data_IF_970274399798
#
_entry.id   IF_970274399798
#
_cell.length_a   1.000
_cell.length_b   1.000
_cell.length_c   1.000
_cell.angle_alpha   90.00
_cell.angle_beta   90.00
_cell.angle_gamma   90.00
#
_symmetry.space_group_name_H-M   'P 1'
#
loop_
_entity.id
_entity.type
_entity.pdbx_description
1 polymer ?
#
# COMPACT_ATOMS: atom_id res chain seq x y z
N UNK A 1 -22.19 25.44 7.32
CA UNK A 1 -20.71 25.38 7.61
C UNK A 1 -19.95 24.34 7.12
N UNK A 2 -19.27 24.75 6.23
CA UNK A 2 -18.29 23.62 5.49
C UNK A 2 -17.29 23.31 6.61
N UNK A 3 -17.18 21.42 6.91
CA UNK A 3 -16.56 21.25 7.80
C UNK A 3 -15.57 20.76 7.41
N UNK A 4 -14.54 21.25 7.42
CA UNK A 4 -12.73 21.22 6.48
C UNK A 4 -12.09 20.14 7.65
N UNK A 5 -12.32 18.73 7.11
CA UNK A 5 -11.71 17.42 7.88
C UNK A 5 -10.19 17.70 7.50
N UNK A 6 -9.76 17.61 8.58
CA UNK A 6 -8.23 17.84 8.61
C UNK A 6 -7.24 17.06 7.38
N UNK A 7 -7.19 17.24 6.44
CA UNK A 7 -5.91 16.08 5.73
C UNK A 7 -5.46 15.72 6.29
N UNK A 8 -5.59 14.39 6.80
CA UNK A 8 -4.55 13.60 7.22
C UNK A 8 -3.71 13.00 6.80
N UNK A 9 -2.50 13.65 6.83
CA UNK A 9 -1.24 13.23 5.77
C UNK A 9 -0.89 11.52 5.92
N UNK A 10 -1.31 11.31 7.38
CA UNK A 10 -0.85 10.03 7.56
C UNK A 10 -2.58 9.13 7.86
N UNK A 11 -2.68 8.00 7.54
CA UNK A 11 -3.99 7.08 7.55
C UNK A 11 -4.12 5.91 7.27
N UNK A 12 -4.31 5.41 8.72
CA UNK A 12 -4.41 3.96 8.81
C UNK A 12 -5.81 3.02 7.65
N UNK A 13 -5.40 2.24 6.83
CA UNK A 13 -6.55 1.31 6.44
C UNK A 13 -6.39 -0.05 6.66
N UNK A 14 -7.52 -0.20 7.30
CA UNK A 14 -7.15 -2.27 7.61
C UNK A 14 -7.27 -3.03 6.56
N UNK A 15 -6.57 -3.58 6.92
CA UNK A 15 -6.95 -4.99 5.63
C UNK A 15 -6.82 -6.34 6.49
N UNK A 16 -7.82 -7.49 5.76
CA UNK A 16 -7.28 -8.65 6.34
C UNK A 16 -6.04 -8.95 5.87
N UNK A 17 -5.76 -10.51 6.26
CA UNK A 17 -4.32 -11.11 6.21
C UNK A 17 -4.05 -11.42 4.26
N UNK A 18 -5.10 -11.93 3.98
CA UNK A 18 -4.83 -12.01 2.74
C UNK A 18 -4.19 -10.46 1.64
N UNK A 19 -5.28 -9.86 2.42
CA UNK A 19 -4.75 -8.15 1.76
C UNK A 19 -3.00 -8.10 1.88
N UNK A 20 -2.92 -7.60 3.65
CA UNK A 20 -1.89 -7.68 3.62
C UNK A 20 -0.42 -8.32 3.02
N UNK A 21 -0.80 -9.30 2.20
CA UNK A 21 0.00 -10.67 2.07
C UNK A 21 0.21 -9.89 0.55
N UNK A 22 -0.52 -9.86 -0.41
CA UNK A 22 -1.12 -8.75 -1.52
C UNK A 22 -0.12 -7.79 -1.71
N UNK A 23 -0.35 -6.67 -0.55
CA UNK A 23 0.44 -5.72 -0.36
C UNK A 23 2.37 -5.69 0.27
N UNK A 24 2.40 -7.05 0.63
CA UNK A 24 3.79 -7.29 0.96
C UNK A 24 4.36 -7.93 -0.48
N UNK A 25 3.39 -8.70 -1.27
CA UNK A 25 4.37 -9.33 -2.58
C UNK A 25 4.17 -7.95 -3.83
N UNK A 26 3.43 -7.44 -3.82
CA UNK A 26 3.67 -6.01 -5.30
C UNK A 26 4.93 -4.94 -4.31
N UNK A 27 5.09 -4.90 -2.96
CA UNK A 27 6.24 -3.96 -2.52
C UNK A 27 7.52 -4.84 -2.67
N UNK A 28 7.85 -6.29 -2.71
CA UNK A 28 8.62 -7.16 -2.51
C UNK A 28 8.90 -7.01 -3.73
N UNK A 29 8.02 -7.23 -4.76
CA UNK A 29 8.63 -7.06 -6.18
C UNK A 29 9.10 -5.94 -6.33
N UNK A 30 8.68 -4.52 -6.00
CA UNK A 30 9.45 -3.27 -6.41
C UNK A 30 10.51 -3.10 -5.93
N UNK A 31 10.73 -3.87 -4.92
CA UNK A 31 12.59 -3.99 -4.11
C UNK A 31 13.29 -4.70 -4.78
N UNK A 32 12.90 -5.76 -5.37
CA UNK A 32 13.72 -6.93 -5.95
C UNK A 32 13.82 -6.35 -7.68
N UNK A 33 12.57 -5.63 -8.22
CA UNK A 33 12.99 -5.21 -9.17
C UNK A 33 13.87 -4.10 -9.77
N UNK A 34 14.12 -3.74 -8.20
CA UNK A 34 15.04 -2.30 -8.26
C UNK A 34 16.92 -2.98 -8.08
N UNK A 35 16.80 -3.96 -7.33
CA UNK A 35 17.84 -5.12 -7.00
C UNK A 35 18.27 -5.40 -8.47
N UNK A 36 17.52 -6.42 -9.42
CA UNK A 36 17.53 -6.89 -10.66
C UNK A 36 18.23 -5.43 -11.44
N UNK A 37 17.65 -3.96 -11.69
CA UNK A 37 18.00 -3.02 -12.21
C UNK A 37 19.44 -2.48 -11.42
N UNK A 38 20.17 -2.75 -10.67
CA UNK A 38 21.09 -2.84 -9.65
C UNK A 38 21.07 -1.32 -9.18
N UNK A 39 20.14 -0.69 -8.72
CA UNK A 39 19.44 0.65 -8.30
C UNK A 39 19.60 0.15 -7.13
N UNK A 40 19.40 1.67 -5.93
CA UNK A 40 19.09 1.52 -5.11
C UNK A 40 17.55 1.01 -4.33
N UNK A 41 16.93 0.40 -3.39
CA UNK A 41 15.79 -0.18 -3.21
C UNK A 41 14.87 1.24 -2.37
N UNK A 42 13.60 1.53 -3.64
CA UNK A 42 12.67 2.15 -3.34
C UNK A 42 12.31 2.59 -1.46
N UNK A 43 12.85 3.67 -1.07
CA UNK A 43 12.46 4.25 0.49
C UNK A 43 11.14 3.88 0.51
N UNK A 44 9.79 4.38 -0.05
CA UNK A 44 8.42 3.88 0.33
C UNK A 44 7.92 1.94 0.29
N UNK A 45 8.80 1.73 -0.53
CA UNK A 45 8.23 -0.24 -0.19
C UNK A 45 8.82 -0.47 0.90
N UNK A 46 10.29 -0.38 0.84
CA UNK A 46 10.79 -0.32 2.50
C UNK A 46 10.32 0.11 3.61
N UNK A 47 9.73 0.94 3.74
CA UNK A 47 8.97 1.48 4.69
C UNK A 47 8.02 1.03 5.11
N UNK A 48 6.98 0.40 3.67
CA UNK A 48 5.16 -0.35 3.84
C UNK A 48 6.29 -1.64 4.08
N UNK A 49 7.33 -2.40 3.76
CA UNK A 49 7.21 -3.73 4.07
C UNK A 49 7.58 -3.71 5.87
N UNK A 50 8.22 -2.85 6.40
CA UNK A 50 8.47 -2.40 7.83
C UNK A 50 7.06 -2.47 8.58
N UNK A 51 6.32 -1.40 7.79
CA UNK A 51 5.01 -1.12 8.70
C UNK A 51 4.31 -2.46 8.57
N UNK A 52 4.38 -3.52 7.62
CA UNK A 52 3.76 -4.72 7.31
C UNK A 52 3.96 -6.17 8.25
N UNK A 53 5.41 -6.20 8.32
CA UNK A 53 6.10 -6.84 9.38
C UNK A 53 6.96 -6.65 10.60
N UNK A 54 6.45 -5.38 11.28
CA UNK A 54 6.54 -4.68 12.48
C UNK A 54 5.80 -4.71 13.23
N UNK A 55 4.60 -5.63 13.06
CA UNK A 55 3.36 -5.31 14.46
C UNK A 55 4.17 -6.75 15.05
N UNK A 56 3.87 -5.78 16.73
CA UNK A 56 3.69 -7.24 17.18
C UNK A 56 2.81 -7.51 17.73
N UNK A 57 2.76 -9.37 18.02
CA UNK A 57 2.02 -10.03 17.61
C UNK A 57 1.27 -9.88 19.27
N UNK A 58 0.15 -8.65 19.92
CA UNK A 58 -0.19 -8.74 20.86
C UNK A 58 -1.77 -9.39 20.59
N UNK A 59 -2.34 -10.11 21.51
CA UNK A 59 -3.21 -11.11 21.25
C UNK A 59 -4.87 -9.97 20.94
N UNK A 60 -5.10 -8.83 20.79
CA UNK A 60 -6.08 -8.20 20.76
C UNK A 60 -5.76 -7.50 19.42
N UNK A 61 -5.10 -7.11 18.36
CA UNK A 61 -5.06 -6.25 17.08
C UNK A 61 -4.88 -7.08 16.04
N UNK A 62 -5.82 -8.03 16.33
CA UNK A 62 -5.88 -8.84 15.28
C UNK A 62 -6.48 -8.01 13.99
N UNK A 63 -7.38 -7.51 14.20
CA UNK A 63 -7.60 -6.32 12.97
C UNK A 63 -7.91 -5.31 12.64
N UNK A 64 -6.44 -4.47 11.94
CA UNK A 64 -6.01 -3.57 11.48
C UNK A 64 -4.67 -3.82 10.62
N UNK A 65 -4.56 -2.38 9.74
CA UNK A 65 -3.46 -2.37 9.07
C UNK A 65 -2.53 -1.10 9.12
N UNK A 66 -1.90 -1.40 8.07
CA UNK A 66 -0.39 -0.02 8.07
C UNK A 66 -1.18 1.00 8.00
N UNK A 67 -0.03 2.15 8.65
CA UNK A 67 -0.78 3.42 8.29
C UNK A 67 0.27 3.94 7.63
N UNK A 68 -0.23 4.78 6.53
CA UNK A 68 -0.15 5.07 5.05
C UNK A 68 0.37 6.91 5.24
N UNK A 69 1.78 6.95 4.38
CA UNK A 69 1.46 8.68 3.60
C UNK A 69 0.92 8.66 2.50
N UNK A 70 0.47 9.86 2.63
CA UNK A 70 -0.25 9.81 0.99
C UNK A 70 0.62 9.65 -0.35
N UNK A 71 2.08 9.57 -0.09
CA UNK A 71 2.73 9.15 -0.99
C UNK A 71 3.63 8.00 -1.26
N UNK A 72 3.24 7.01 0.27
CA UNK A 72 3.10 5.23 0.05
C UNK A 72 1.93 4.90 -0.65
N UNK A 73 0.72 5.95 0.10
CA UNK A 73 -0.83 5.28 -0.95
C UNK A 73 -0.63 5.57 -2.19
N UNK A 74 -0.43 6.30 -2.50
CA UNK A 74 0.05 6.60 -3.93
C UNK A 74 0.92 5.82 -4.94
N UNK A 75 1.94 4.90 -4.27
CA UNK A 75 2.91 4.06 -4.79
C UNK A 75 2.14 3.17 -5.06
N UNK A 76 1.69 2.27 -3.43
CA UNK A 76 1.27 1.37 -3.66
C UNK A 76 -0.06 0.88 -4.22
N UNK A 77 -0.81 1.95 -3.98
CA UNK A 77 -2.39 1.75 -5.14
C UNK A 77 -1.79 1.76 -6.62
N UNK A 78 -1.21 2.11 -7.56
CA UNK A 78 -0.28 2.01 -8.44
C UNK A 78 0.85 0.69 -8.64
N UNK A 79 0.74 0.24 -7.52
CA UNK A 79 1.61 -1.31 -7.50
C UNK A 79 0.87 -2.21 -7.97
N UNK A 80 -0.77 -2.04 -6.97
CA UNK A 80 -1.43 -2.84 -6.67
C UNK A 80 -2.18 -3.20 -7.96
N UNK A 81 -2.49 -2.13 -8.63
CA UNK A 81 -3.33 -2.10 -9.43
C UNK A 81 -2.62 -2.37 -11.14
N UNK A 82 -1.59 -2.42 -11.15
CA UNK A 82 -0.10 -2.95 -11.99
C UNK A 82 -0.60 -4.42 -11.96
N UNK A 83 -0.10 -4.56 -11.29
CA UNK A 83 -0.53 -6.35 -10.21
C UNK A 83 -1.93 -6.81 -10.94
N UNK A 84 -3.24 -6.05 -10.48
CA UNK A 84 -3.94 -6.59 -10.64
C UNK A 84 -4.58 -7.01 -12.30
N UNK A 85 -3.91 -6.11 -13.01
CA UNK A 85 -3.79 -5.83 -14.18
C UNK A 85 -3.42 -7.24 -14.90
N UNK A 86 -1.97 -7.21 -14.58
CA UNK A 86 -1.63 -8.72 -14.97
C UNK A 86 -2.22 -9.92 -15.16
N UNK A 87 -2.43 -10.55 -16.16
CA UNK A 87 -2.91 -11.82 -16.41
C UNK A 87 -2.34 -12.65 -15.94
N UNK A 88 -1.23 -13.35 -15.00
CA UNK A 88 -0.78 -13.76 -14.33
C UNK A 88 -1.34 -13.75 -13.36
N UNK A 89 -2.24 -12.87 -12.68
CA UNK A 89 -2.11 -12.48 -10.99
C UNK A 89 -3.62 -13.40 -10.88
N UNK A 90 -3.41 -14.50 -10.06
CA UNK A 90 -4.55 -15.36 -9.32
C UNK A 90 -5.98 -14.60 -9.06
N UNK A 91 -7.50 -14.57 -8.98
CA UNK A 91 -8.57 -13.93 -9.40
C UNK A 91 -8.72 -13.81 -7.68
N UNK A 92 -8.08 -14.83 -6.58
CA UNK A 92 -7.98 -13.96 -5.46
C UNK A 92 -7.51 -12.76 -4.67
N UNK A 93 -6.20 -12.90 -5.31
CA UNK A 93 -5.30 -11.87 -4.94
C UNK A 93 -5.67 -10.48 -6.28
N UNK A 94 -5.98 -10.40 -7.33
CA UNK A 94 -6.73 -9.49 -8.29
C UNK A 94 -8.07 -8.93 -6.83
N UNK A 95 -8.91 -9.55 -6.89
CA UNK A 95 -10.18 -8.95 -5.81
C UNK A 95 -9.45 -8.11 -4.21
N UNK A 96 -8.51 -9.12 -3.55
CA UNK A 96 -7.38 -7.94 -2.32
C UNK A 96 -6.74 -6.78 -2.90
N UNK A 97 -6.05 -7.15 -4.14
CA UNK A 97 -5.33 -5.86 -4.93
C UNK A 97 -6.56 -4.37 -4.75
N UNK A 98 -7.66 -5.27 -5.87
CA UNK A 98 -8.56 -4.25 -6.04
C UNK A 98 -9.40 -3.29 -4.91
N UNK A 99 -9.60 -4.38 -3.67
CA UNK A 99 -10.15 -3.82 -2.71
C UNK A 99 -9.18 -3.14 -2.01
N UNK A 100 -8.01 -3.04 -1.64
CA UNK A 100 -7.20 -2.28 -1.09
C UNK A 100 -6.68 -1.36 -1.96
N UNK A 101 -6.84 -1.22 -3.02
CA UNK A 101 -6.34 0.03 -4.22
C UNK A 101 -7.64 1.27 -3.83
N UNK A 102 -9.16 0.58 -3.81
CA UNK A 102 -10.23 1.56 -3.46
C UNK A 102 -10.17 2.27 -2.48
N UNK A 103 -9.76 1.67 -1.18
CA UNK A 103 -9.81 1.95 0.09
C UNK A 103 -8.61 3.06 -0.06
N UNK A 104 -7.09 2.63 -0.27
CA UNK A 104 -6.30 3.68 -0.44
C UNK A 104 -6.55 5.10 -1.30
N UNK A 105 -7.46 4.75 -2.32
CA UNK A 105 -7.93 6.11 -3.16
C UNK A 105 -9.10 6.48 -2.38
N UNK A 106 -10.05 6.10 -1.52
CA UNK A 106 -11.17 7.17 -1.00
C UNK A 106 -10.23 7.56 0.76
N UNK A 107 -9.28 7.06 0.71
CA UNK A 107 -8.57 8.10 2.14
C UNK A 107 -7.64 8.32 1.69
N UNK A 108 -7.10 9.06 0.56
CA UNK A 108 -5.98 10.08 0.33
C UNK A 108 -6.59 10.52 -0.87
N UNK A 109 -6.49 12.13 -1.33
CA UNK A 109 -7.30 12.75 -2.15
C UNK A 109 -6.90 13.08 -3.40
N UNK A 110 -5.14 13.26 -2.93
CA UNK A 110 -4.96 13.69 -4.37
C UNK A 110 -3.11 13.03 -4.42
N UNK A 111 -2.64 12.63 -5.92
CA UNK A 111 -1.63 12.64 -5.92
C UNK A 111 -0.44 13.86 -5.39
N UNK A 112 0.76 13.64 -4.48
CA UNK A 112 1.96 15.10 -4.96
C UNK A 112 1.65 15.58 -6.00
N UNK A 113 1.68 16.69 -5.97
CA UNK A 113 1.54 17.31 -7.15
C UNK A 113 3.38 17.19 -7.64
N UNK A 114 3.10 16.76 -9.07
CA UNK A 114 4.79 16.50 -9.93
C UNK A 114 5.40 17.79 -9.40
N UNK A 115 6.49 17.74 -8.61
CA UNK A 115 7.50 18.94 -9.08
C UNK A 115 7.67 18.97 -10.61
N UNK A 116 7.16 19.82 -11.42
CA UNK A 116 8.08 20.27 -12.30
C UNK A 116 8.95 21.26 -12.68
#
# INVERSE_FOLDING_TARGET
MTQTVPRRDRTRIDMSRAEQWVVHHVVLEEIEASHEARESPPWWALSVLEKLEDRPVRERDIDGGPTFTCYEAWRVRRALTAYAESPETPTADVTAAVGVARRLDAAFVEPPAAIT
#
